data_IF_614508729373
#
_entry.id   IF_614508729373
#
_cell.length_a   1.000
_cell.length_b   1.000
_cell.length_c   1.000
_cell.angle_alpha   90.00
_cell.angle_beta   90.00
_cell.angle_gamma   90.00
#
_symmetry.space_group_name_H-M   'P 1'
#
loop_
_entity.id
_entity.type
_entity.pdbx_description
1 polymer ?
#
# COMPACT_ATOMS: atom_id res chain seq x y z
N UNK A 1 -4.65 15.22 -37.99
CA UNK A 1 -4.76 13.60 -36.71
C UNK A 1 -5.16 13.83 -35.05
N UNK A 2 -4.62 15.16 -34.66
CA UNK A 2 -4.56 15.08 -33.40
C UNK A 2 -6.11 15.40 -33.29
N UNK A 3 -7.17 16.09 -33.75
CA UNK A 3 -8.44 15.88 -33.67
C UNK A 3 -9.30 14.69 -32.98
N UNK A 4 -8.50 13.62 -33.64
CA UNK A 4 -9.41 12.22 -34.15
C UNK A 4 -9.01 11.39 -32.63
N UNK A 5 -7.95 11.55 -32.10
CA UNK A 5 -7.56 11.28 -30.95
C UNK A 5 -8.28 12.10 -30.07
N UNK A 6 -8.33 13.43 -29.77
CA UNK A 6 -8.99 13.75 -28.95
C UNK A 6 -10.71 13.43 -28.73
N UNK A 7 -11.36 13.44 -29.76
CA UNK A 7 -12.12 12.84 -29.84
C UNK A 7 -12.84 11.63 -29.05
N UNK A 8 -11.78 10.31 -29.78
CA UNK A 8 -11.54 9.03 -29.48
C UNK A 8 -11.34 9.29 -27.45
N UNK A 9 -10.83 9.86 -27.01
CA UNK A 9 -10.83 10.29 -25.67
C UNK A 9 -12.02 10.65 -24.47
N UNK A 10 -12.58 11.87 -25.39
CA UNK A 10 -13.88 11.81 -25.13
C UNK A 10 -14.62 10.89 -24.76
N UNK A 11 -14.89 10.08 -25.84
CA UNK A 11 -15.92 9.17 -26.32
C UNK A 11 -15.31 7.86 -25.31
N UNK A 12 -14.57 8.02 -24.49
CA UNK A 12 -13.57 6.77 -23.76
C UNK A 12 -13.80 7.12 -21.90
N UNK A 13 -14.17 8.32 -22.12
CA UNK A 13 -14.26 9.29 -20.89
C UNK A 13 -15.51 8.91 -20.36
N UNK A 14 -16.28 9.28 -21.64
CA UNK A 14 -18.20 9.14 -21.43
C UNK A 14 -18.72 8.01 -21.32
N UNK A 15 -18.48 6.94 -21.58
CA UNK A 15 -18.47 5.61 -21.57
C UNK A 15 -17.97 5.34 -20.38
N UNK A 16 -16.66 5.38 -19.24
CA UNK A 16 -16.21 5.42 -18.13
C UNK A 16 -17.40 5.99 -17.10
N UNK A 17 -18.07 7.14 -17.68
CA UNK A 17 -18.94 7.98 -16.48
C UNK A 17 -20.16 7.01 -16.41
N UNK A 18 -20.77 7.03 -17.79
CA UNK A 18 -22.03 5.74 -18.04
C UNK A 18 -21.94 4.37 -17.14
N UNK A 19 -20.53 3.73 -17.30
CA UNK A 19 -20.49 2.77 -16.39
C UNK A 19 -20.82 2.58 -14.83
N UNK A 20 -19.97 3.96 -14.25
CA UNK A 20 -19.65 4.53 -13.18
C UNK A 20 -21.27 4.59 -12.14
N UNK A 21 -21.98 5.49 -13.02
CA UNK A 21 -23.29 5.81 -12.42
C UNK A 21 -24.06 4.42 -12.61
N UNK A 22 -24.17 3.97 -13.92
CA UNK A 22 -25.31 2.61 -13.77
C UNK A 22 -24.90 1.67 -12.91
N UNK A 23 -23.29 1.22 -12.62
CA UNK A 23 -22.94 0.56 -11.37
C UNK A 23 -23.38 1.41 -9.96
N UNK A 24 -23.65 2.63 -9.60
CA UNK A 24 -24.03 3.21 -8.75
C UNK A 24 -25.88 3.20 -8.75
N UNK A 25 -26.62 3.13 -9.43
CA UNK A 25 -27.78 3.08 -9.22
C UNK A 25 -28.66 1.61 -9.33
N UNK A 26 -27.68 0.27 -8.87
CA UNK A 26 -28.00 -0.78 -8.88
C UNK A 26 -27.76 -1.21 -7.39
N UNK A 27 -27.23 -0.32 -7.04
CA UNK A 27 -27.08 -0.49 -5.15
C UNK A 27 -27.65 0.50 -4.35
N UNK A 28 -28.81 -0.68 -3.70
CA UNK A 28 -29.94 0.05 -3.15
C UNK A 28 -29.56 -0.94 -1.67
N UNK A 29 -29.28 -0.85 -1.10
CA UNK A 29 -29.66 -1.97 0.34
C UNK A 29 -28.21 -2.62 0.55
N UNK A 30 -27.70 -1.94 1.60
CA UNK A 30 -26.98 -2.32 3.21
C UNK A 30 -25.64 -3.67 2.44
N UNK A 31 -24.78 -3.76 3.61
CA UNK A 31 -23.95 -4.49 4.03
C UNK A 31 -23.62 -6.05 3.29
N UNK A 32 -23.54 -6.09 2.38
CA UNK A 32 -23.09 -7.03 1.41
C UNK A 32 -22.10 -6.97 0.25
N UNK A 33 -21.99 -5.13 -0.24
CA UNK A 33 -21.30 -4.86 -1.00
C UNK A 33 -19.86 -4.33 -0.85
N UNK A 34 -19.27 -4.49 0.36
CA UNK A 34 -17.91 -4.22 0.78
C UNK A 34 -17.18 -5.56 0.54
N UNK A 35 -17.97 -6.47 0.56
CA UNK A 35 -16.55 -7.69 0.29
C UNK A 35 -16.51 -7.92 -1.00
N UNK A 36 -17.03 -7.75 -1.88
CA UNK A 36 -17.07 -7.54 -3.87
C UNK A 36 -16.14 -6.63 -4.30
N UNK A 37 -16.26 -5.50 -3.57
CA UNK A 37 -15.74 -4.05 -4.32
C UNK A 37 -14.03 -4.03 -3.23
N UNK A 38 -13.85 -4.70 -2.07
CA UNK A 38 -12.85 -5.18 -1.42
C UNK A 38 -11.93 -6.41 -2.36
N UNK A 39 -12.66 -7.22 -2.65
CA UNK A 39 -11.94 -8.69 -3.12
C UNK A 39 -11.78 -8.27 -4.60
N UNK A 40 -12.28 -7.29 -5.38
CA UNK A 40 -12.19 -6.66 -6.48
C UNK A 40 -11.07 -6.12 -6.91
N UNK A 41 -11.01 -4.89 -6.02
CA UNK A 41 -9.82 -4.18 -6.07
C UNK A 41 -8.42 -4.54 -5.81
N UNK A 42 -8.61 -5.99 -4.51
CA UNK A 42 -7.22 -6.28 -3.82
C UNK A 42 -6.91 -7.69 -5.15
N UNK A 43 -8.04 -8.07 -6.32
CA UNK A 43 -7.63 -8.75 -7.20
C UNK A 43 -6.57 -8.15 -8.21
N UNK A 44 -6.83 -6.89 -8.09
CA UNK A 44 -6.21 -5.86 -9.22
C UNK A 44 -5.15 -4.81 -8.78
N UNK A 45 -4.36 -5.58 -7.65
CA UNK A 45 -3.65 -4.89 -6.74
C UNK A 45 -1.75 -5.25 -7.61
N UNK A 46 -1.00 -4.17 -7.46
CA UNK A 46 0.40 -4.16 -7.57
C UNK A 46 1.02 -5.91 -6.89
N UNK A 47 1.12 -7.07 -7.76
CA UNK A 47 1.93 -8.04 -7.99
C UNK A 47 3.64 -8.01 -7.19
N UNK A 48 3.59 -7.89 -6.12
CA UNK A 48 5.35 -7.71 -5.47
C UNK A 48 6.25 -9.39 -6.04
N UNK A 49 7.20 -8.93 -6.59
CA UNK A 49 7.81 -9.94 -6.77
C UNK A 49 9.03 -11.49 -5.55
N UNK A 50 9.22 -12.17 -6.19
CA UNK A 50 9.29 -13.79 -5.38
C UNK A 50 10.59 -12.70 -3.93
N UNK A 51 11.36 -12.01 -4.29
CA UNK A 51 12.26 -11.28 -3.76
C UNK A 51 11.95 -10.23 -3.21
N UNK A 52 11.71 -9.85 -2.18
CA UNK A 52 11.11 -8.27 -1.56
C UNK A 52 12.48 -7.67 -1.34
N UNK A 53 13.32 -6.90 -2.03
CA UNK A 53 14.55 -5.76 -1.51
C UNK A 53 14.18 -4.40 -1.02
N UNK A 54 15.14 -3.85 -0.61
CA UNK A 54 14.85 -2.43 -0.05
C UNK A 54 14.23 -1.57 -1.27
N UNK A 55 14.59 -1.44 -2.05
CA UNK A 55 14.25 -0.27 -3.25
C UNK A 55 12.76 -0.92 -3.58
N UNK A 56 12.58 -2.14 -3.65
CA UNK A 56 11.37 -2.59 -4.08
C UNK A 56 10.42 -2.22 -3.21
N UNK A 57 10.22 -2.58 -2.17
CA UNK A 57 9.77 -1.45 -0.80
C UNK A 57 9.39 -0.03 -1.03
N UNK A 58 10.73 0.57 -1.17
CA UNK A 58 10.36 1.88 -0.94
C UNK A 58 9.81 2.22 -2.32
N UNK A 59 9.57 1.79 -3.66
CA UNK A 59 8.82 1.71 -4.62
C UNK A 59 7.68 1.38 -4.29
N UNK A 60 7.07 0.47 -3.97
CA UNK A 60 5.50 0.37 -3.36
C UNK A 60 5.18 1.58 -2.47
N UNK A 61 5.93 1.81 -1.58
CA UNK A 61 5.50 3.07 -0.52
C UNK A 61 4.95 4.26 -1.43
N UNK A 62 5.80 4.55 -2.30
CA UNK A 62 5.63 6.02 -3.26
C UNK A 62 4.61 5.68 -4.31
N UNK A 63 4.31 4.35 -4.79
CA UNK A 63 3.41 4.32 -5.98
C UNK A 63 1.51 4.09 -4.88
N UNK A 64 1.84 3.26 -3.55
CA UNK A 64 0.89 3.35 -2.85
C UNK A 64 0.29 4.65 -2.67
N UNK A 65 1.19 5.97 -2.18
CA UNK A 65 0.60 7.22 -1.57
C UNK A 65 0.60 7.96 -3.59
N UNK A 66 1.16 8.06 -4.15
CA UNK A 66 1.37 9.17 -5.51
C UNK A 66 0.46 8.22 -6.25
N UNK A 67 0.08 7.20 -6.82
CA UNK A 67 -1.16 6.93 -7.58
C UNK A 67 -2.17 6.12 -7.30
N UNK A 68 -2.34 5.83 -5.87
CA UNK A 68 -3.59 5.76 -4.90
C UNK A 68 -3.19 3.70 -5.19
N UNK A 69 -2.39 3.16 -5.66
CA UNK A 69 -2.12 1.75 -6.07
C UNK A 69 -2.57 0.92 -4.71
N UNK A 70 -2.81 -0.28 -4.77
CA UNK A 70 -2.92 -1.50 -3.64
C UNK A 70 -2.12 -2.66 -3.46
N UNK A 71 -1.74 -3.09 -2.78
CA UNK A 71 -1.00 -4.48 -2.99
C UNK A 71 -1.99 -5.63 -3.41
N UNK A 72 -1.73 -6.76 -4.21
CA UNK A 72 -2.36 -7.89 -4.57
C UNK A 72 -2.67 -8.40 -3.45
N UNK A 73 -3.67 -9.20 -3.22
CA UNK A 73 -4.30 -9.96 -2.03
C UNK A 73 -2.99 -10.82 -1.63
N UNK A 74 -2.75 -11.99 -2.81
CA UNK A 74 -1.77 -12.83 -2.30
C UNK A 74 -0.37 -12.31 -2.38
N UNK A 75 0.03 -11.30 -2.41
CA UNK A 75 1.39 -10.58 -2.26
C UNK A 75 1.03 -10.10 -1.00
N UNK A 76 -0.15 -10.04 -0.36
CA UNK A 76 -0.42 -9.22 1.13
C UNK A 76 0.00 -10.16 1.99
N UNK A 77 -1.13 -11.79 1.55
CA UNK A 77 -1.29 -12.41 2.40
C UNK A 77 0.51 -12.91 2.41
N UNK A 78 1.46 -13.25 1.33
CA UNK A 78 2.85 -13.57 1.46
C UNK A 78 3.22 -13.08 2.86
N UNK A 79 3.62 -11.36 2.47
CA UNK A 79 3.92 -10.37 3.89
C UNK A 79 3.40 -11.23 4.83
N UNK A 80 2.30 -10.96 5.21
CA UNK A 80 1.79 -11.88 6.61
C UNK A 80 2.56 -13.11 6.69
N UNK A 81 2.31 -13.98 6.07
CA UNK A 81 3.12 -15.37 5.85
C UNK A 81 4.32 -15.97 6.75
N UNK A 82 4.92 -14.59 5.82
CA UNK A 82 6.53 -14.60 6.04
C UNK A 82 6.40 -13.48 7.65
N UNK A 83 6.33 -12.34 7.95
CA UNK A 83 6.59 -11.52 9.12
C UNK A 83 6.02 -12.26 10.18
N UNK A 84 4.64 -13.12 10.32
CA UNK A 84 4.15 -13.88 11.34
C UNK A 84 5.09 -14.24 12.22
N UNK A 85 6.17 -15.36 11.51
CA UNK A 85 6.44 -16.42 12.07
C UNK A 85 7.94 -15.32 13.11
N UNK A 86 8.58 -14.55 12.46
CA UNK A 86 9.77 -13.53 12.61
C UNK A 86 9.11 -13.10 13.97
N UNK A 87 7.57 -12.51 13.77
CA UNK A 87 7.52 -11.49 15.18
C UNK A 87 6.94 -12.56 16.19
N UNK A 88 6.62 -13.66 16.12
CA UNK A 88 5.90 -14.82 16.64
C UNK A 88 7.19 -15.32 17.41
N UNK A 89 8.43 -14.97 17.02
CA UNK A 89 9.87 -15.88 17.64
C UNK A 89 10.27 -14.55 18.73
N UNK A 90 10.00 -12.98 18.46
CA UNK A 90 10.78 -12.96 19.26
C UNK A 90 10.04 -12.15 20.69
N UNK A 91 11.38 -12.05 21.50
CA UNK A 91 10.63 -11.86 23.36
C UNK A 91 9.68 -10.78 23.36
N UNK A 92 9.07 -10.45 24.22
CA UNK A 92 7.78 -9.59 24.85
C UNK A 92 8.58 -8.47 25.14
N UNK A 93 9.66 -8.05 25.61
CA UNK A 93 10.81 -7.45 25.85
C UNK A 93 12.13 -7.61 24.97
N UNK A 94 11.69 -6.77 23.80
CA UNK A 94 12.80 -6.45 23.22
C UNK A 94 14.19 -5.63 23.54
N UNK A 95 15.49 -6.14 23.95
CA UNK A 95 17.02 -5.62 23.84
C UNK A 95 17.37 -4.72 22.87
N UNK A 96 17.55 -3.59 22.48
CA UNK A 96 18.60 -2.81 21.29
C UNK A 96 19.84 -2.53 22.06
N UNK A 97 20.63 -3.31 21.75
CA UNK A 97 22.07 -3.39 22.61
C UNK A 97 22.77 -2.91 20.54
N UNK A 98 22.85 -1.83 20.34
CA UNK A 98 23.68 -1.24 19.55
C UNK A 98 23.56 0.17 19.34
N UNK A 99 25.22 -0.19 18.50
CA UNK A 99 25.74 1.65 18.62
C UNK A 99 25.43 2.12 16.98
N UNK A 100 23.92 1.48 16.52
CA UNK A 100 23.27 2.29 15.45
C UNK A 100 22.62 3.52 15.85
N UNK A 101 22.15 4.02 14.89
CA UNK A 101 20.88 5.39 15.39
C UNK A 101 19.81 4.92 15.35
N UNK A 102 18.73 4.95 16.31
CA UNK A 102 17.56 4.60 16.73
C UNK A 102 16.56 5.57 16.77
N UNK A 103 15.18 5.64 15.60
CA UNK A 103 14.34 6.37 15.72
C UNK A 103 13.45 5.38 16.53
N UNK A 104 12.56 6.07 17.24
CA UNK A 104 11.45 5.81 17.93
C UNK A 104 10.03 6.72 17.22
N UNK A 105 9.40 5.87 16.11
CA UNK A 105 8.42 6.85 16.01
C UNK A 105 6.83 6.18 16.86
N UNK A 106 6.09 7.37 17.13
CA UNK A 106 4.49 6.81 17.70
C UNK A 106 3.47 6.70 16.85
N UNK A 107 2.47 6.52 17.14
CA UNK A 107 1.34 6.42 16.12
C UNK A 107 1.00 6.40 14.89
N UNK A 108 1.29 5.75 13.81
CA UNK A 108 1.13 6.70 12.50
C UNK A 108 -0.42 6.68 12.17
N UNK A 109 -1.39 6.04 12.69
CA UNK A 109 -2.68 5.59 12.14
C UNK A 109 -2.85 5.31 10.60
N UNK A 110 -1.94 4.35 10.22
CA UNK A 110 -2.13 3.76 8.64
C UNK A 110 -2.31 5.20 7.67
N UNK A 111 -1.31 6.36 8.18
CA UNK A 111 -0.76 7.59 7.44
C UNK A 111 0.52 6.87 6.68
N UNK A 112 -0.12 6.54 5.24
CA UNK A 112 1.92 6.01 4.36
C UNK A 112 2.41 7.21 4.19
N UNK A 113 1.98 8.30 3.62
CA UNK A 113 2.87 9.39 3.80
C UNK A 113 3.48 10.28 4.74
N UNK A 114 3.01 10.19 6.05
CA UNK A 114 3.56 10.64 6.89
C UNK A 114 4.65 9.88 7.51
N UNK A 115 4.71 8.39 7.20
CA UNK A 115 5.50 7.23 6.90
C UNK A 115 7.05 7.51 5.99
N UNK A 116 6.63 8.55 4.99
CA UNK A 116 7.54 8.52 4.19
C UNK A 116 7.99 9.58 4.08
N UNK A 117 7.81 11.03 5.03
CA UNK A 117 8.52 12.00 5.45
C UNK A 117 9.13 11.58 6.34
N UNK A 118 8.57 10.88 7.76
CA UNK A 118 9.85 9.75 8.77
C UNK A 118 10.90 9.72 8.49
N UNK A 119 10.74 8.56 6.64
CA UNK A 119 11.83 8.25 6.18
C UNK A 119 12.74 9.20 5.16
N UNK A 120 12.37 10.21 4.88
CA UNK A 120 12.84 11.49 3.95
C UNK A 120 13.66 12.53 5.42
N UNK A 121 13.12 12.19 6.55
CA UNK A 121 13.71 13.43 7.23
C UNK A 121 14.78 12.25 8.49
N UNK A 122 14.67 11.02 8.73
CA UNK A 122 15.46 10.40 9.57
C UNK A 122 16.66 9.10 8.54
N UNK A 123 16.51 8.82 7.06
CA UNK A 123 16.78 7.74 6.30
C UNK A 123 15.64 6.93 6.58
N UNK A 124 15.96 5.88 4.82
CA UNK A 124 15.36 5.04 5.26
C UNK A 124 16.29 3.92 6.68
N UNK A 125 15.42 2.47 7.03
CA UNK A 125 15.95 1.54 7.50
C UNK A 125 16.57 0.99 6.82
N UNK A 126 17.79 0.54 7.42
CA UNK A 126 19.15 -0.16 6.72
C UNK A 126 20.11 -0.12 8.12
N UNK A 127 21.63 -0.26 7.23
CA UNK A 127 22.72 -0.74 7.93
C UNK A 127 22.89 0.41 8.90
N UNK A 128 22.44 1.68 9.07
CA UNK A 128 22.70 2.81 9.71
C UNK A 128 21.57 3.57 10.61
N UNK A 129 20.51 3.07 10.74
CA UNK A 129 19.13 3.53 10.90
C UNK A 129 18.33 2.43 11.47
N UNK A 130 18.07 2.24 12.43
CA UNK A 130 17.23 1.01 13.64
C UNK A 130 15.88 1.95 13.81
N UNK A 131 14.62 1.05 13.19
CA UNK A 131 13.26 1.41 13.43
C UNK A 131 12.81 1.18 14.77
N UNK A 132 12.16 2.09 15.50
CA UNK A 132 10.68 1.35 15.91
C UNK A 132 9.51 2.18 15.91
N UNK A 133 8.55 1.45 15.50
CA UNK A 133 6.96 1.76 15.34
C UNK A 133 6.50 1.44 17.12
N UNK A 134 5.75 2.47 17.71
CA UNK A 134 5.14 2.28 19.19
C UNK A 134 3.76 2.60 18.90
N UNK A 135 2.96 1.83 18.14
CA UNK A 135 1.51 2.08 17.57
C UNK A 135 1.41 1.11 16.69
#
# INVERSE_FOLDING_TARGET
>A
KVANLMNSLADVAEKKKEQRAELASRSGHGDLQDSFVTKGIFAMGMQLPDVIDHDGVVDMLKRMVRDGERIHLDSFKRIIDEAMPVLAAEPNIQLIENDRRVVVIGDLHGSIADLLLCFEAAGYPGDDVDYVFNG
#
